data_IF_375351510710
#
_entry.id   IF_375351510710
#
_cell.length_a   1.000
_cell.length_b   1.000
_cell.length_c   1.000
_cell.angle_alpha   90.00
_cell.angle_beta   90.00
_cell.angle_gamma   90.00
#
_symmetry.space_group_name_H-M   'P 1'
#
loop_
_entity.id
_entity.type
_entity.pdbx_description
1 polymer ?
#
# COMPACT_ATOMS: atom_id res chain seq x y z
N UNK A 1 3.51 -36.71 24.64
CA UNK A 1 3.67 -37.13 23.51
C UNK A 1 3.93 -36.21 22.47
N UNK A 2 4.78 -35.66 22.01
CA UNK A 2 5.25 -34.89 20.85
C UNK A 2 4.63 -36.18 19.25
N UNK A 3 4.38 -36.05 18.27
CA UNK A 3 4.26 -36.98 17.39
C UNK A 3 5.47 -37.12 16.83
N UNK A 4 6.11 -38.11 16.22
CA UNK A 4 6.97 -38.30 15.86
C UNK A 4 7.45 -37.30 14.80
N UNK A 5 8.47 -36.54 14.49
CA UNK A 5 8.53 -36.16 13.46
C UNK A 5 8.16 -36.65 12.31
N UNK A 6 7.47 -35.98 11.06
CA UNK A 6 6.75 -36.85 9.65
C UNK A 6 8.10 -37.81 9.14
N UNK A 7 7.53 -38.62 8.41
CA UNK A 7 9.23 -39.52 7.89
C UNK A 7 9.36 -38.37 6.64
N UNK A 8 10.84 -38.61 6.18
CA UNK A 8 11.30 -38.12 5.20
C UNK A 8 10.43 -38.50 3.92
N UNK A 9 9.61 -39.57 3.42
CA UNK A 9 8.99 -39.71 2.60
C UNK A 9 7.33 -39.00 2.70
N UNK A 10 6.93 -38.76 3.67
CA UNK A 10 5.52 -38.14 4.05
C UNK A 10 5.96 -36.94 3.99
N UNK A 11 6.94 -36.03 4.22
CA UNK A 11 7.45 -34.20 3.72
C UNK A 11 7.64 -34.23 2.18
N UNK A 12 8.33 -35.24 1.71
CA UNK A 12 8.31 -35.78 0.53
C UNK A 12 7.04 -35.45 -0.37
N UNK A 13 5.91 -36.22 -0.22
CA UNK A 13 4.65 -36.44 -0.48
C UNK A 13 3.79 -35.38 -0.64
N UNK A 14 3.93 -34.69 0.69
CA UNK A 14 3.46 -33.58 1.27
C UNK A 14 4.26 -32.07 0.29
N UNK A 15 5.02 -32.11 0.12
CA UNK A 15 5.52 -31.26 -0.81
C UNK A 15 5.18 -31.41 -2.12
N UNK A 16 5.59 -32.08 -2.70
CA UNK A 16 4.62 -32.62 -4.20
C UNK A 16 2.90 -32.10 -3.95
N UNK A 17 2.57 -32.23 -3.24
CA UNK A 17 1.17 -31.93 -3.23
C UNK A 17 1.37 -30.18 -3.18
N UNK A 18 1.55 -30.13 -1.95
CA UNK A 18 1.68 -28.45 -1.76
C UNK A 18 1.99 -27.78 -3.57
N UNK A 19 3.24 -28.26 -3.42
CA UNK A 19 3.58 -28.03 -4.91
C UNK A 19 2.98 -27.27 -5.97
N UNK A 20 2.04 -28.51 -6.32
CA UNK A 20 1.06 -28.94 -7.46
C UNK A 20 -0.66 -27.73 -7.31
N UNK A 21 -1.38 -28.10 -5.63
CA UNK A 21 -2.11 -27.61 -5.81
C UNK A 21 -2.08 -26.53 -4.87
N UNK A 22 -0.90 -25.28 -4.92
CA UNK A 22 -1.21 -24.52 -3.98
C UNK A 22 -0.04 -23.31 -4.83
N UNK A 23 -0.35 -21.98 -4.76
CA UNK A 23 0.61 -20.81 -5.01
C UNK A 23 1.89 -20.53 -4.24
N UNK A 24 1.94 -21.56 -3.14
CA UNK A 24 3.28 -21.36 -1.90
C UNK A 24 4.68 -21.17 -2.64
N UNK A 25 5.17 -19.84 -2.24
CA UNK A 25 6.61 -20.59 -2.71
C UNK A 25 7.51 -21.64 -2.16
N UNK A 26 8.88 -21.90 -2.49
CA UNK A 26 9.63 -22.95 -1.92
C UNK A 26 9.85 -22.97 -0.85
N UNK A 27 9.79 -21.54 -0.21
CA UNK A 27 10.71 -21.15 1.40
C UNK A 27 8.93 -21.29 2.38
N UNK A 28 7.61 -21.07 1.68
CA UNK A 28 6.56 -21.48 2.40
C UNK A 28 6.82 -22.82 2.98
N UNK A 29 6.77 -23.50 1.88
CA UNK A 29 6.29 -25.10 1.94
C UNK A 29 7.37 -25.55 2.66
N UNK A 30 8.89 -24.80 2.63
CA UNK A 30 10.03 -25.05 3.30
C UNK A 30 10.20 -24.95 4.60
N UNK A 31 9.97 -23.85 5.08
CA UNK A 31 9.11 -23.62 6.45
C UNK A 31 7.93 -24.21 7.15
N UNK A 32 6.90 -24.78 6.77
CA UNK A 32 5.83 -25.27 7.03
C UNK A 32 6.17 -27.16 7.09
N UNK A 33 6.86 -27.50 6.37
CA UNK A 33 7.35 -28.94 6.19
C UNK A 33 8.73 -29.00 7.11
N UNK A 34 9.59 -27.76 7.80
CA UNK A 34 10.40 -28.19 8.70
C UNK A 34 11.95 -28.43 7.54
N UNK A 35 12.13 -28.24 6.58
CA UNK A 35 13.25 -28.81 5.76
C UNK A 35 13.55 -27.93 4.73
N UNK A 36 14.56 -27.77 4.47
CA UNK A 36 15.69 -26.74 3.53
C UNK A 36 15.29 -26.51 2.40
N UNK A 37 14.94 -25.42 1.62
CA UNK A 37 13.77 -24.93 0.55
C UNK A 37 15.13 -25.60 -0.65
N UNK A 38 15.93 -25.77 -0.85
CA UNK A 38 16.69 -26.74 -1.39
C UNK A 38 16.32 -28.16 -2.04
N UNK A 39 15.75 -28.75 -1.08
CA UNK A 39 15.58 -29.98 -0.70
C UNK A 39 14.25 -30.34 -1.10
N UNK A 40 13.20 -28.84 -1.32
CA UNK A 40 11.56 -29.05 -1.53
C UNK A 40 12.58 -28.95 -3.55
N UNK A 41 13.28 -27.99 -4.06
CA UNK A 41 13.61 -28.09 -5.39
C UNK A 41 13.82 -28.97 -5.70
N UNK A 42 15.20 -30.07 -4.95
CA UNK A 42 15.54 -31.39 -5.46
C UNK A 42 14.17 -32.30 -5.99
N UNK A 43 13.08 -32.19 -4.84
CA UNK A 43 12.32 -33.62 -4.77
C UNK A 43 11.09 -32.77 -6.21
N UNK A 44 11.19 -31.33 -6.74
CA UNK A 44 10.45 -30.70 -7.29
C UNK A 44 10.95 -31.11 -9.02
N UNK A 45 12.03 -31.19 -8.86
CA UNK A 45 13.33 -31.62 -10.38
C UNK A 45 12.59 -33.07 -10.74
N UNK A 46 13.13 -33.49 -9.39
CA UNK A 46 12.91 -35.66 -9.52
C UNK A 46 11.62 -35.56 -9.82
N UNK A 47 10.68 -34.81 -9.70
CA UNK A 47 9.31 -35.57 -9.77
C UNK A 47 8.91 -35.11 -11.07
N UNK A 48 9.72 -34.11 -12.05
CA UNK A 48 9.33 -34.01 -13.53
C UNK A 48 8.60 -32.39 -13.75
N UNK A 49 8.12 -31.98 -12.37
CA UNK A 49 7.16 -30.93 -12.57
C UNK A 49 8.04 -29.39 -12.33
N UNK A 50 8.04 -29.02 -13.51
CA UNK A 50 8.70 -27.77 -13.68
C UNK A 50 7.49 -26.46 -13.48
N UNK A 51 7.84 -26.03 -12.18
CA UNK A 51 6.22 -25.18 -11.72
C UNK A 51 6.58 -23.88 -12.46
N UNK A 52 5.59 -23.40 -13.52
CA UNK A 52 5.61 -22.04 -14.14
C UNK A 52 6.83 -21.19 -13.53
N UNK A 53 7.81 -20.67 -13.84
CA UNK A 53 8.78 -19.57 -13.89
C UNK A 53 7.55 -18.06 -13.51
N UNK A 54 7.35 -18.18 -12.14
CA UNK A 54 6.66 -16.66 -11.86
C UNK A 54 7.92 -15.88 -12.97
N UNK A 55 7.69 -15.72 -14.40
CA UNK A 55 8.38 -14.77 -15.25
C UNK A 55 8.80 -12.98 -14.33
N UNK A 56 9.94 -12.83 -14.36
CA UNK A 56 10.47 -11.65 -13.41
C UNK A 56 9.04 -10.34 -14.72
N UNK A 57 8.31 -9.63 -14.52
CA UNK A 57 7.61 -9.01 -15.67
C UNK A 57 8.28 -8.18 -16.11
N UNK A 58 9.80 -7.76 -16.22
CA UNK A 58 10.75 -6.75 -16.12
C UNK A 58 11.24 -7.26 -17.76
N UNK A 59 11.30 -8.90 -17.14
CA UNK A 59 11.81 -9.93 -18.25
C UNK A 59 10.94 -10.47 -19.20
N UNK A 60 9.67 -10.38 -19.55
CA UNK A 60 8.42 -10.10 -20.69
C UNK A 60 8.45 -9.05 -20.85
N UNK A 61 7.99 -7.73 -20.12
CA UNK A 61 7.56 -6.72 -20.87
C UNK A 61 9.08 -6.08 -21.94
N UNK A 62 10.15 -6.81 -21.92
CA UNK A 62 11.13 -5.57 -22.23
C UNK A 62 11.37 -6.03 -23.77
N UNK A 63 11.01 -7.72 -24.03
CA UNK A 63 10.65 -8.25 -25.43
C UNK A 63 9.10 -8.32 -26.11
N UNK A 64 8.81 -7.29 -25.30
CA UNK A 64 7.32 -7.35 -26.63
C UNK A 64 7.28 -6.38 -27.26
N UNK A 65 6.33 -6.44 -28.53
CA UNK A 65 6.65 -5.04 -29.40
C UNK A 65 5.92 -3.88 -29.16
N UNK A 66 6.61 -2.44 -29.17
CA UNK A 66 5.79 -1.54 -29.12
C UNK A 66 4.47 -1.84 -28.83
N UNK A 67 3.50 -1.93 -29.84
CA UNK A 67 2.49 -1.77 -30.08
C UNK A 67 1.29 -2.59 -29.24
N UNK A 68 1.98 -4.12 -28.81
CA UNK A 68 1.59 -4.49 -27.34
C UNK A 68 1.44 -3.82 -25.96
N UNK A 69 2.84 -3.18 -25.85
CA UNK A 69 2.58 -2.41 -24.85
C UNK A 69 2.12 -1.01 -24.43
N UNK A 70 1.63 -0.66 -25.97
CA UNK A 70 0.85 0.58 -25.89
C UNK A 70 -0.63 0.15 -25.48
N UNK A 71 -0.75 -1.07 -25.92
CA UNK A 71 -2.71 -1.40 -25.78
C UNK A 71 -2.58 -1.93 -24.39
N UNK A 72 -1.30 -2.89 -23.95
CA UNK A 72 -1.84 -2.80 -22.47
C UNK A 72 -1.83 -1.38 -21.57
N UNK A 73 -1.06 -0.61 -22.00
CA UNK A 73 -0.88 0.62 -21.46
C UNK A 73 -2.43 1.40 -21.33
N UNK A 74 -2.98 1.02 -22.37
CA UNK A 74 -4.88 1.51 -22.62
C UNK A 74 -5.24 1.15 -21.88
N UNK A 75 -5.57 -0.33 -21.23
CA UNK A 75 -6.22 -1.24 -20.64
C UNK A 75 -5.81 -1.19 -19.43
N UNK A 76 -4.95 -1.00 -18.81
CA UNK A 76 -4.33 -0.14 -17.24
C UNK A 76 -5.32 1.10 -16.95
N UNK A 77 -5.22 1.81 -17.87
CA UNK A 77 -5.85 3.52 -18.16
C UNK A 77 -7.44 3.23 -18.06
N UNK A 78 -7.81 2.13 -18.25
CA UNK A 78 -9.01 1.83 -18.32
C UNK A 78 -10.29 2.38 -16.69
N UNK A 79 -11.62 3.21 -16.80
CA UNK A 79 -11.97 3.92 -15.81
C UNK A 79 -12.37 2.41 -15.44
N UNK A 80 -12.48 1.99 -13.49
CA UNK A 80 -12.74 0.68 -12.99
C UNK A 80 -11.92 -0.38 -13.32
N UNK A 81 -10.88 -0.16 -14.21
CA UNK A 81 -9.39 -1.54 -13.86
C UNK A 81 -9.02 -1.18 -12.72
N UNK A 82 -8.77 -2.54 -12.28
CA UNK A 82 -7.39 -2.50 -11.10
C UNK A 82 -6.37 -2.96 -12.27
N UNK A 83 -5.16 -2.37 -11.74
CA UNK A 83 -3.83 -2.83 -12.68
C UNK A 83 -3.27 -4.00 -12.09
N UNK A 84 -4.14 -4.65 -10.84
CA UNK A 84 -3.43 -5.97 -9.92
C UNK A 84 -4.33 -7.38 -11.01
N UNK A 85 -5.63 -6.57 -11.17
CA UNK A 85 -6.40 -7.49 -12.01
C UNK A 85 -6.01 -7.91 -13.34
N UNK A 86 -5.86 -6.69 -14.05
CA UNK A 86 -5.49 -6.85 -15.57
C UNK A 86 -4.00 -7.51 -15.84
N UNK A 87 -2.96 -7.59 -14.59
CA UNK A 87 -2.02 -8.05 -14.94
C UNK A 87 -2.12 -9.24 -14.19
N UNK A 88 -3.08 -9.85 -13.99
CA UNK A 88 -2.66 -10.88 -13.05
C UNK A 88 -3.20 -12.11 -14.26
N UNK A 89 -4.66 -11.11 -15.02
CA UNK A 89 -5.21 -12.17 -16.10
C UNK A 89 -4.17 -12.37 -16.91
N UNK A 90 -3.16 -11.50 -17.31
CA UNK A 90 -2.13 -11.64 -18.58
C UNK A 90 -0.75 -12.43 -18.15
N UNK A 91 -1.40 -13.38 -16.52
CA UNK A 91 -0.30 -13.64 -16.21
C UNK A 91 1.25 -13.58 -16.10
N UNK A 92 0.93 -12.24 -15.35
CA UNK A 92 2.59 -11.49 -15.24
C UNK A 92 2.52 -11.61 -13.78
N UNK A 93 1.69 -11.66 -12.83
CA UNK A 93 1.30 -11.44 -11.45
C UNK A 93 0.85 -10.61 -11.19
N UNK A 94 0.29 -9.75 -10.15
CA UNK A 94 -0.45 -8.95 -9.72
C UNK A 94 0.73 -7.53 -9.44
N UNK A 95 1.43 -6.63 -10.68
CA UNK A 95 2.64 -5.75 -10.19
C UNK A 95 1.77 -4.46 -9.83
N UNK A 96 3.05 -4.21 -8.82
CA UNK A 96 2.18 -2.98 -8.02
C UNK A 96 3.19 -1.99 -8.72
N UNK A 97 2.78 -0.38 -8.01
CA UNK A 97 3.01 0.70 -8.79
C UNK A 97 4.95 0.26 -9.66
N UNK A 98 5.44 0.08 -8.64
CA UNK A 98 6.66 0.02 -8.61
C UNK A 98 7.25 -0.89 -9.74
N UNK A 99 6.85 -2.02 -9.70
CA UNK A 99 7.60 -3.02 -10.58
C UNK A 99 6.50 -2.49 -12.05
N UNK A 100 5.21 -1.67 -12.25
CA UNK A 100 4.94 -1.48 -13.14
C UNK A 100 5.70 -0.15 -13.97
N UNK A 101 5.84 1.03 -12.85
CA UNK A 101 7.33 1.87 -13.43
C UNK A 101 8.41 0.92 -14.24
N UNK A 102 8.77 -0.21 -13.51
CA UNK A 102 10.01 -0.70 -14.04
C UNK A 102 10.12 -1.76 -14.90
N UNK A 103 8.65 -2.16 -15.46
CA UNK A 103 8.31 -2.83 -16.72
C UNK A 103 7.79 -2.18 -17.65
N UNK A 104 7.20 -0.74 -17.40
CA UNK A 104 6.88 -0.35 -18.43
C UNK A 104 7.78 1.13 -19.15
N UNK A 105 8.78 1.36 -17.84
CA UNK A 105 9.09 2.87 -17.68
C UNK A 105 8.63 4.29 -18.38
N UNK A 106 9.35 4.92 -19.03
CA UNK A 106 8.55 6.11 -19.32
C UNK A 106 7.45 5.60 -20.43
N UNK A 107 6.74 4.68 -20.88
CA UNK A 107 5.81 4.71 -21.56
C UNK A 107 4.21 4.60 -20.85
N UNK A 108 4.85 4.60 -19.13
CA UNK A 108 3.42 4.00 -18.24
C UNK A 108 3.04 5.65 -18.11
N UNK A 109 1.65 6.26 -17.83
CA UNK A 109 1.13 7.52 -17.74
C UNK A 109 1.83 7.64 -16.27
N UNK A 110 1.80 8.93 -15.59
CA UNK A 110 2.24 9.04 -13.51
C UNK A 110 1.03 8.97 -13.46
N UNK A 111 -0.38 8.94 -13.67
CA UNK A 111 -1.46 8.17 -13.12
C UNK A 111 -1.58 7.29 -12.66
N UNK A 112 -0.87 5.82 -12.95
CA UNK A 112 -0.53 4.87 -12.99
C UNK A 112 0.36 4.17 -11.81
N UNK A 113 1.42 5.15 -12.08
CA UNK A 113 2.62 4.98 -11.09
C UNK A 113 1.79 5.69 -9.79
N UNK A 114 1.22 6.75 -9.79
CA UNK A 114 0.65 7.92 -8.74
C UNK A 114 -0.18 7.24 -7.84
N UNK A 115 -0.82 6.39 -8.92
CA UNK A 115 -1.81 5.23 -8.00
C UNK A 115 -1.28 4.69 -6.68
N UNK A 116 -0.38 5.48 -5.89
CA UNK A 116 0.44 4.97 -4.81
C UNK A 116 -0.90 4.18 -3.81
N UNK A 117 -0.15 3.08 -3.41
CA UNK A 117 -0.87 2.62 -1.99
C UNK A 117 -1.92 3.01 -1.42
N UNK A 118 -2.78 2.51 -1.13
CA UNK A 118 -4.24 2.70 -0.51
C UNK A 118 -3.41 2.89 0.80
N UNK A 119 -2.59 2.96 1.40
CA UNK A 119 -1.98 3.16 2.68
C UNK A 119 -2.03 5.21 2.43
N UNK A 120 -2.14 5.49 1.54
CA UNK A 120 -1.22 7.43 0.77
C UNK A 120 -2.62 8.02 0.39
N UNK A 121 -3.81 6.95 0.16
CA UNK A 121 -5.44 8.11 0.51
C UNK A 121 -5.30 8.45 1.83
N UNK A 122 -5.41 9.84 2.04
CA UNK A 122 -5.31 10.26 3.31
C UNK A 122 -6.79 9.89 4.00
N UNK A 123 -8.10 9.78 3.74
CA UNK A 123 -9.35 8.83 4.04
C UNK A 123 -8.91 7.43 4.65
N UNK A 124 -8.12 6.69 3.85
CA UNK A 124 -8.00 5.39 4.45
C UNK A 124 -6.72 5.34 5.43
N UNK A 125 -5.85 6.52 5.56
CA UNK A 125 -5.01 6.72 6.35
C UNK A 125 -5.38 6.69 7.59
N UNK A 126 -6.25 7.86 7.77
CA UNK A 126 -7.24 8.22 8.79
C UNK A 126 -7.78 6.88 9.03
N UNK A 127 -8.61 6.54 7.99
CA UNK A 127 -9.13 5.68 8.80
C UNK A 127 -8.43 3.78 10.09
N UNK A 128 -7.42 4.03 9.10
CA UNK A 128 -7.01 2.40 9.74
C UNK A 128 -5.92 3.91 11.09
N UNK A 129 -5.67 4.96 10.59
CA UNK A 129 -4.77 5.15 12.30
C UNK A 129 -5.86 5.39 13.12
N UNK A 130 -7.65 5.48 12.83
CA UNK A 130 -8.39 5.88 13.91
C UNK A 130 -8.49 4.38 14.65
N UNK A 131 -8.62 3.33 13.73
CA UNK A 131 -8.65 2.00 14.13
C UNK A 131 -7.67 1.55 15.02
N UNK A 132 -6.54 2.32 14.67
CA UNK A 132 -5.61 1.47 15.44
C UNK A 132 -5.33 2.07 16.76
N UNK A 133 -5.69 3.54 16.86
CA UNK A 133 -6.10 4.76 17.84
C UNK A 133 -7.15 3.70 19.08
N UNK A 134 -8.30 2.95 18.97
CA UNK A 134 -9.30 2.12 19.45
C UNK A 134 -8.52 0.94 19.76
N UNK A 135 -7.65 0.41 18.76
CA UNK A 135 -7.17 -0.79 19.62
C UNK A 135 -6.61 -0.48 20.71
N UNK A 136 -5.42 0.24 20.59
CA UNK A 136 -4.42 0.77 21.65
C UNK A 136 -5.62 1.49 22.99
N UNK A 137 -6.46 2.35 22.63
CA UNK A 137 -7.48 2.42 23.68
C UNK A 137 -7.98 1.38 24.57
N UNK A 138 -8.20 0.34 23.46
CA UNK A 138 -8.72 -0.64 24.34
C UNK A 138 -7.96 -1.93 25.08
N UNK A 139 -6.37 -1.91 24.64
CA UNK A 139 -5.38 -2.42 25.71
C UNK A 139 -5.21 -1.90 26.47
N UNK A 140 -5.17 -0.33 26.35
CA UNK A 140 -4.65 -0.21 27.50
C UNK A 140 -5.78 0.34 28.64
N UNK A 141 -7.32 0.31 28.30
CA UNK A 141 -8.17 -0.13 28.75
C UNK A 141 -8.34 -1.26 30.27
N UNK A 142 -7.73 -2.28 29.06
CA UNK A 142 -8.16 -4.08 29.61
C UNK A 142 -6.45 -4.27 30.13
N UNK A 143 -5.43 -3.27 30.25
CA UNK A 143 -4.31 -3.12 31.09
C UNK A 143 -4.96 -2.49 32.56
N UNK A 144 -5.77 -1.09 32.70
CA UNK A 144 -5.98 -0.79 33.62
C UNK A 144 -6.91 -1.43 34.49
N UNK A 145 -8.06 -1.42 33.78
CA UNK A 145 -9.21 -2.79 34.45
C UNK A 145 -8.29 -3.86 35.06
N UNK A 146 -7.06 -4.54 35.32
CA UNK A 146 -6.26 -5.16 35.86
C UNK A 146 -6.50 -6.87 35.36
N UNK A 147 -6.89 -7.23 34.04
CA UNK A 147 -7.29 -8.80 33.87
C UNK A 147 -5.80 -8.99 32.80
N UNK A 148 -4.86 -9.28 33.73
CA UNK A 148 -3.65 -9.84 33.32
C UNK A 148 -2.54 -9.32 33.81
N UNK A 149 -0.93 -10.14 33.59
CA UNK A 149 0.53 -10.28 34.72
C UNK A 149 0.57 -8.63 34.27
N UNK A 150 0.19 -7.58 33.44
CA UNK A 150 0.90 -6.07 33.16
C UNK A 150 0.63 -5.31 34.29
N UNK A 151 0.21 -5.44 35.67
CA UNK A 151 0.29 -4.19 36.81
C UNK A 151 1.73 -4.17 37.13
N UNK A 152 2.53 -4.53 36.84
CA UNK A 152 4.05 -4.75 37.35
C UNK A 152 5.06 -3.34 36.25
N UNK A 153 4.66 -2.57 35.35
CA UNK A 153 5.21 -1.98 34.76
C UNK A 153 4.36 -0.53 34.12
N UNK A 154 3.53 -0.32 35.42
CA UNK A 154 2.71 1.17 35.09
C UNK A 154 3.74 2.49 35.50
N UNK A 155 5.46 1.84 36.50
CA UNK A 155 5.97 3.36 35.75
C UNK A 155 6.94 3.32 34.63
N UNK A 156 6.29 2.15 33.41
CA UNK A 156 6.91 2.11 32.09
C UNK A 156 5.95 3.53 31.47
N UNK A 157 4.95 2.51 31.69
CA UNK A 157 3.19 3.45 31.65
C UNK A 157 3.82 4.89 32.11
N UNK A 158 3.28 5.06 32.75
CA UNK A 158 3.90 6.93 33.06
C UNK A 158 4.90 7.25 32.50
N UNK A 159 6.04 6.79 32.21
CA UNK A 159 7.65 7.24 31.20
C UNK A 159 6.96 7.34 30.13
N UNK A 160 6.23 6.79 29.51
CA UNK A 160 5.34 6.94 27.77
C UNK A 160 4.97 7.93 27.87
N UNK A 161 3.68 8.08 28.54
CA UNK A 161 2.75 9.13 28.96
C UNK A 161 3.44 10.40 28.89
N UNK A 162 4.25 10.51 29.88
CA UNK A 162 5.44 11.53 29.85
C UNK A 162 6.23 12.01 28.54
N UNK A 163 6.42 11.13 28.09
CA UNK A 163 7.34 10.53 26.22
C UNK A 163 5.95 11.94 25.10
N UNK A 164 5.06 11.24 25.44
CA UNK A 164 3.98 11.71 24.19
C UNK A 164 3.58 13.18 24.92
N UNK A 165 3.03 13.44 25.55
CA UNK A 165 3.22 14.69 26.62
C UNK A 165 4.06 16.12 25.81
N UNK A 166 5.17 15.51 26.36
CA UNK A 166 6.24 16.33 25.66
C UNK A 166 6.09 16.40 24.39
N UNK A 167 6.16 15.41 23.28
CA UNK A 167 5.77 15.07 21.97
C UNK A 167 4.55 16.52 21.76
N UNK A 168 3.71 16.06 22.13
CA UNK A 168 2.21 16.89 21.78
C UNK A 168 2.38 18.48 22.35
N UNK A 169 3.08 19.16 23.39
CA UNK A 169 3.94 20.32 23.85
C UNK A 169 4.67 20.80 23.20
N UNK A 170 5.36 20.12 22.11
CA UNK A 170 6.93 20.45 21.51
C UNK A 170 5.64 20.69 20.11
N UNK A 171 5.07 19.90 19.44
CA UNK A 171 3.84 20.20 18.25
C UNK A 171 3.33 21.65 18.76
N UNK A 172 2.70 21.69 19.69
CA UNK A 172 1.92 23.20 20.25
C UNK A 172 2.91 24.10 20.58
N UNK A 173 4.12 24.61 20.81
CA UNK A 173 4.84 25.26 20.55
C UNK A 173 5.92 25.80 19.33
N UNK A 174 5.91 24.82 18.41
CA UNK A 174 6.29 24.62 17.09
C UNK A 174 5.31 25.63 16.47
N UNK A 175 3.80 24.96 16.29
CA UNK A 175 2.48 25.75 15.88
C UNK A 175 2.36 27.02 16.06
N UNK A 176 2.50 27.75 17.77
CA UNK A 176 2.88 28.82 18.30
C UNK A 176 4.33 29.60 17.40
N UNK A 177 5.28 29.09 17.35
CA UNK A 177 6.10 29.35 16.61
C UNK A 177 5.84 29.93 15.70
N UNK A 178 5.35 29.19 14.20
CA UNK A 178 4.50 29.78 12.83
C UNK A 178 3.39 30.06 13.41
N UNK A 179 2.57 30.33 14.20
CA UNK A 179 1.56 31.45 13.77
C UNK A 179 2.35 32.70 14.32
N UNK A 180 3.41 32.96 14.88
CA UNK A 180 4.42 34.32 15.41
C UNK A 180 5.28 34.93 14.09
N UNK A 181 5.52 33.92 12.85
CA UNK A 181 5.95 34.11 11.70
C UNK A 181 5.22 34.98 10.96
N UNK A 182 4.22 34.62 10.64
CA UNK A 182 2.93 35.65 9.59
C UNK A 182 2.50 37.07 10.70
N UNK A 183 3.67 37.63 10.73
CA UNK A 183 3.52 39.10 10.81
C UNK A 183 4.65 40.04 9.99
N UNK A 184 3.82 39.67 8.63
CA UNK A 184 4.57 41.10 7.46
C UNK A 184 3.99 41.11 6.22
N UNK A 185 3.51 41.93 5.88
CA UNK A 185 3.16 42.83 4.93
C UNK A 185 2.84 41.70 2.98
N UNK A 186 1.86 42.37 2.92
CA UNK A 186 1.03 42.29 1.39
C UNK A 186 -0.46 42.16 0.71
N UNK A 187 -1.21 42.86 1.14
CA UNK A 187 -2.58 42.89 0.23
C UNK A 187 -3.66 42.05 1.13
N UNK A 188 -4.37 42.32 1.93
CA UNK A 188 -5.84 41.77 1.87
C UNK A 188 -5.98 42.79 0.06
N UNK A 189 -7.11 41.31 -0.54
CA UNK A 189 -7.42 41.33 -1.49
C UNK A 189 -8.32 42.57 -1.95
N UNK A 190 -8.58 43.45 -2.84
CA UNK A 190 -8.77 44.52 -3.05
C UNK A 190 -10.70 44.21 -3.45
N UNK A 191 -11.57 43.93 -2.76
CA UNK A 191 -12.97 43.29 -2.05
C UNK A 191 -13.69 43.92 -3.66
N UNK A 192 -13.60 45.16 -3.60
CA UNK A 192 -14.33 45.91 -4.35
C UNK A 192 -13.75 45.30 -5.86
N UNK A 193 -12.89 45.34 -5.87
CA UNK A 193 -11.90 45.48 -7.15
C UNK A 193 -12.58 43.76 -8.22
N UNK A 194 -12.45 42.85 -7.33
CA UNK A 194 -12.96 41.42 -7.40
C UNK A 194 -14.37 41.41 -7.69
N UNK A 195 -15.32 42.44 -6.56
CA UNK A 195 -16.68 41.98 -7.19
C UNK A 195 -16.94 42.82 -8.75
N UNK A 196 -15.94 43.77 -8.73
CA UNK A 196 -16.47 44.47 -10.25
C UNK A 196 -15.97 43.07 -11.61
N UNK A 197 -14.88 43.05 -11.05
CA UNK A 197 -14.43 41.94 -11.89
C UNK A 197 -15.79 40.96 -12.21
N UNK A 198 -15.89 40.38 -10.99
CA UNK A 198 -17.31 39.19 -10.56
C UNK A 198 -18.78 39.51 -11.70
N UNK A 199 -19.08 40.63 -11.73
CA UNK A 199 -19.91 41.47 -12.31
C UNK A 199 -19.81 41.86 -13.80
N UNK A 200 -18.49 42.14 -14.53
CA UNK A 200 -18.00 42.05 -15.58
C UNK A 200 -18.55 40.89 -16.42
N UNK A 201 -18.34 39.86 -15.61
CA UNK A 201 -17.79 38.40 -16.50
C UNK A 201 -19.69 37.88 -16.86
N UNK A 202 -20.11 37.94 -15.52
CA UNK A 202 -21.49 37.72 -15.36
C UNK A 202 -22.39 38.21 -16.16
N UNK A 203 -22.24 39.90 -16.43
CA UNK A 203 -22.95 40.65 -17.80
C UNK A 203 -22.69 40.01 -18.87
N UNK A 204 -21.37 39.68 -19.19
CA UNK A 204 -21.09 39.57 -20.76
C UNK A 204 -21.59 37.47 -20.48
N UNK A 205 -22.15 36.69 -19.72
CA UNK A 205 -22.43 35.75 -19.18
C UNK A 205 -23.84 35.69 -19.79
N UNK A 206 -24.38 36.96 -19.25
CA UNK A 206 -26.12 36.66 -19.89
C UNK A 206 -26.02 37.75 -21.01
N UNK A 207 -25.17 38.53 -21.38
CA UNK A 207 -25.79 38.78 -22.68
C UNK A 207 -25.39 37.93 -23.78
N UNK A 208 -24.90 37.19 -23.71
CA UNK A 208 -24.26 36.05 -24.87
C UNK A 208 -25.36 34.88 -24.32
N UNK A 209 -26.49 35.37 -23.98
CA UNK A 209 -27.49 33.95 -23.71
C UNK A 209 -29.08 34.93 -24.47
N UNK A 210 -29.15 36.15 -24.49
CA UNK A 210 -30.26 36.82 -25.18
C UNK A 210 -29.92 36.46 -26.89
N UNK A 211 -28.59 36.52 -27.45
CA UNK A 211 -28.32 36.72 -28.87
C UNK A 211 -28.45 35.22 -29.62
N UNK A 212 -28.95 33.98 -28.79
CA UNK A 212 -29.40 32.61 -29.69
C UNK A 212 -30.71 32.87 -29.81
#
# INVERSE_FOLDING_TARGET
MWPPPPSRADSRAEALKLLRETDLPFDAISARLGVHPSTVRTWNVRAGWLRPRKHRPRLLTARWPAARRAALIRLLCTPGADPGDVTEILGLGRLDAAMLASAFGADLPPTLIRRGDPATDPATLRTHLRAHIVRQIAAFDATLSGVGPAARDSARILRDLGGLKRLLDTVDADRARSAGEEGGDGSEPDLPALRAEIARRYAGFVGGRTAA
#
